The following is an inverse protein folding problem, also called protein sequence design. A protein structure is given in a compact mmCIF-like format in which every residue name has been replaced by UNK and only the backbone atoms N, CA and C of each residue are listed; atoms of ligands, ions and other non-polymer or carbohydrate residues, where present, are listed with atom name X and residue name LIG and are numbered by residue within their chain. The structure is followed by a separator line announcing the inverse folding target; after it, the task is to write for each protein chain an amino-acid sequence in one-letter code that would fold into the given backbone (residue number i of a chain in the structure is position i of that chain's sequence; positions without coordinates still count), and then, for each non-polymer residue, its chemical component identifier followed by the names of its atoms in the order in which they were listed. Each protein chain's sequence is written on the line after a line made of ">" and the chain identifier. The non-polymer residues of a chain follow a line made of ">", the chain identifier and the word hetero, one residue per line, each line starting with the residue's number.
data_IF_823906842068
#
_entry.id   IF_823906842068
#
_cell.length_a   1.000
_cell.length_b   1.000
_cell.length_c   1.000
_cell.angle_alpha   90.00
_cell.angle_beta   90.00
_cell.angle_gamma   90.00
#
_symmetry.space_group_name_H-M   'P 1'
#
loop_
_entity.id
_entity.type
_entity.pdbx_description
1 polymer ?
#
# COMPACT_ATOMS: atom_id res chain seq x y z
N UNK A 1 25.12 45.40 35.93
CA UNK A 1 24.38 45.44 34.46
C UNK A 1 24.90 44.18 33.84
N UNK A 2 23.96 43.92 32.83
CA UNK A 2 23.67 42.18 32.49
C UNK A 2 25.28 41.82 32.01
N UNK A 3 25.27 40.60 31.97
CA UNK A 3 26.26 39.52 31.07
C UNK A 3 25.02 39.37 29.93
N UNK A 4 26.20 39.44 28.60
CA UNK A 4 25.67 39.39 27.41
C UNK A 4 25.60 37.31 27.38
N UNK A 5 24.29 36.78 27.25
CA UNK A 5 24.36 35.30 26.88
C UNK A 5 24.63 34.89 25.40
N UNK A 6 25.68 34.38 25.13
CA UNK A 6 26.17 33.38 23.71
C UNK A 6 24.46 32.84 23.27
N UNK A 7 24.19 33.32 21.78
CA UNK A 7 23.55 32.86 21.42
C UNK A 7 23.50 31.83 20.11
N UNK A 8 24.71 31.42 20.57
CA UNK A 8 25.13 30.41 19.45
C UNK A 8 24.84 29.10 19.52
N UNK A 9 24.15 28.61 20.52
CA UNK A 9 23.30 27.70 20.51
C UNK A 9 22.13 27.04 20.02
N UNK A 10 21.19 27.71 18.70
CA UNK A 10 20.29 28.05 18.38
C UNK A 10 20.45 27.87 16.56
N UNK A 11 21.38 28.51 15.77
CA UNK A 11 21.87 27.83 14.87
C UNK A 11 21.78 26.87 14.63
N UNK A 12 22.51 25.66 15.41
CA UNK A 12 22.79 24.79 14.90
C UNK A 12 21.58 23.50 14.86
N UNK A 13 20.78 23.66 15.43
CA UNK A 13 19.21 23.15 15.36
C UNK A 13 18.01 23.05 13.87
N UNK A 14 18.85 24.24 13.19
CA UNK A 14 18.13 24.49 11.84
C UNK A 14 18.46 23.29 11.37
N UNK A 15 19.76 22.67 10.79
CA UNK A 15 20.11 22.21 9.90
C UNK A 15 20.85 20.58 10.55
N UNK A 16 20.35 20.05 11.45
CA UNK A 16 20.77 18.74 12.14
C UNK A 16 19.82 18.02 11.44
N UNK A 17 20.44 17.32 10.27
CA UNK A 17 19.88 15.55 9.81
C UNK A 17 19.47 15.21 10.85
N UNK A 18 17.95 15.16 10.86
CA UNK A 18 17.16 14.63 12.07
C UNK A 18 17.79 12.89 11.98
N UNK A 19 17.98 12.57 13.20
CA UNK A 19 18.68 11.49 13.18
C UNK A 19 17.87 10.32 12.48
N UNK A 20 18.41 9.63 11.63
CA UNK A 20 18.38 8.44 10.84
C UNK A 20 17.52 7.33 11.67
N UNK A 21 16.47 7.61 11.76
CA UNK A 21 15.42 7.10 12.61
C UNK A 21 16.14 5.19 12.01
N UNK A 22 16.34 4.09 12.60
CA UNK A 22 16.22 3.09 12.15
C UNK A 22 15.15 2.52 11.64
N UNK A 23 15.46 1.94 10.73
CA UNK A 23 14.41 1.43 9.61
C UNK A 23 13.66 0.84 10.50
N UNK A 24 12.25 1.45 10.74
CA UNK A 24 11.12 0.44 11.26
C UNK A 24 10.80 -0.74 10.95
N UNK A 25 11.26 -1.81 10.97
CA UNK A 25 11.19 -3.57 10.40
C UNK A 25 9.85 -3.59 10.56
N UNK A 26 8.85 -3.08 10.49
CA UNK A 26 7.66 -3.25 9.89
C UNK A 26 6.53 -4.45 9.84
N UNK A 27 7.66 -5.76 9.81
CA UNK A 27 7.41 -7.44 9.85
C UNK A 27 6.99 -7.51 11.02
N UNK A 28 7.83 -6.91 12.57
CA UNK A 28 7.63 -7.33 13.59
C UNK A 28 6.45 -6.79 14.52
N UNK A 29 5.76 -5.87 13.53
CA UNK A 29 4.57 -5.05 14.19
C UNK A 29 2.92 -6.81 14.04
N UNK A 30 3.20 -7.39 13.30
CA UNK A 30 2.39 -8.61 12.86
C UNK A 30 0.95 -7.95 12.66
N UNK A 31 0.03 -8.58 12.94
CA UNK A 31 -1.43 -8.33 12.89
C UNK A 31 -1.84 -6.56 13.43
N UNK A 32 -1.23 -6.20 14.32
CA UNK A 32 -1.30 -4.63 14.55
C UNK A 32 -0.97 -4.07 13.44
N UNK A 33 -0.60 -4.25 12.28
CA UNK A 33 -0.48 -3.01 11.32
C UNK A 33 -1.97 -3.37 10.52
N UNK A 34 -2.62 -1.56 10.70
CA UNK A 34 -3.62 -1.43 10.11
C UNK A 34 -3.70 -0.62 8.77
N UNK A 35 -2.65 0.15 8.57
CA UNK A 35 -1.72 1.66 8.09
C UNK A 35 -0.52 1.45 7.84
N UNK A 36 0.08 1.31 6.58
CA UNK A 36 1.53 1.08 6.22
C UNK A 36 1.92 2.39 5.38
N UNK A 37 2.53 3.13 5.65
CA UNK A 37 2.52 4.18 4.83
C UNK A 37 3.50 4.24 3.81
N UNK A 38 3.60 4.94 2.79
CA UNK A 38 4.10 4.64 1.10
C UNK A 38 5.64 4.06 1.50
N UNK A 39 6.79 4.67 1.88
CA UNK A 39 7.76 4.50 2.14
C UNK A 39 8.35 2.96 2.22
N UNK A 40 7.33 2.10 3.30
CA UNK A 40 7.11 1.15 3.31
C UNK A 40 6.87 -0.22 2.50
N UNK A 41 5.68 0.54 1.06
CA UNK A 41 5.16 -0.86 0.58
C UNK A 41 6.62 -1.37 -0.11
N UNK A 42 6.40 -3.17 -0.45
CA UNK A 42 6.57 -3.74 -1.37
C UNK A 42 5.99 -4.21 -2.07
N UNK A 43 6.35 -5.07 -2.94
CA UNK A 43 5.75 -6.19 -3.69
C UNK A 43 4.84 -6.68 -3.09
N UNK A 44 3.98 -7.33 -3.94
CA UNK A 44 3.19 -8.42 -3.36
C UNK A 44 2.07 -8.02 -2.24
N UNK A 45 2.30 -6.67 -1.83
CA UNK A 45 1.42 -6.20 -0.53
C UNK A 45 0.21 -5.78 -0.69
N UNK A 46 -1.17 -5.92 -0.01
CA UNK A 46 -1.92 -6.28 -0.42
C UNK A 46 -2.91 -5.03 0.77
N UNK A 47 -3.60 -4.25 0.08
CA UNK A 47 -4.83 -3.38 0.56
C UNK A 47 -6.10 -3.85 0.55
N UNK A 48 -7.14 -2.92 0.99
CA UNK A 48 -8.18 -2.79 1.33
C UNK A 48 -8.68 -1.30 1.29
N UNK A 49 -9.32 -0.73 0.31
CA UNK A 49 -10.32 0.80 1.02
C UNK A 49 -9.80 1.55 -0.35
N UNK A 50 -9.42 1.23 -1.79
CA UNK A 50 -9.22 1.97 -2.80
C UNK A 50 -10.80 2.27 -3.27
N UNK A 51 -10.96 4.00 -3.21
CA UNK A 51 -12.11 4.15 -3.66
C UNK A 51 -12.69 3.98 -5.01
N UNK A 52 -13.80 4.03 -5.71
CA UNK A 52 -14.04 3.25 -6.80
C UNK A 52 -13.79 4.48 -7.95
N UNK A 53 -14.38 5.65 -7.56
CA UNK A 53 -14.46 7.10 -8.47
C UNK A 53 -12.69 7.14 -8.49
N UNK A 54 -11.98 7.17 -7.90
CA UNK A 54 -10.62 7.91 -7.58
C UNK A 54 -9.50 6.16 -8.72
N UNK A 55 -9.96 4.99 -8.73
CA UNK A 55 -9.84 4.01 -9.47
C UNK A 55 -9.65 4.26 -10.61
N UNK A 56 -11.22 4.61 -11.22
CA UNK A 56 -11.59 4.73 -12.15
C UNK A 56 -10.91 6.15 -12.56
N UNK A 57 -10.61 7.46 -12.34
CA UNK A 57 -10.24 8.01 -13.12
C UNK A 57 -8.81 7.91 -13.04
N UNK A 58 -7.45 6.85 -11.79
CA UNK A 58 -6.42 6.90 -12.00
C UNK A 58 -6.23 5.49 -13.13
N UNK A 59 -7.22 4.90 -13.67
CA UNK A 59 -6.97 4.38 -14.72
C UNK A 59 -7.72 4.13 -15.78
N UNK A 60 -8.71 5.36 -16.02
CA UNK A 60 -9.27 5.57 -16.60
C UNK A 60 -10.76 5.16 -17.25
N UNK A 61 -10.85 3.89 -16.50
CA UNK A 61 -12.21 3.08 -16.77
C UNK A 61 -12.04 1.71 -15.88
N UNK A 62 -11.56 1.95 -14.82
CA UNK A 62 -11.86 0.32 -14.01
C UNK A 62 -13.31 0.38 -13.34
N UNK A 63 -14.21 -0.17 -13.51
CA UNK A 63 -15.38 -0.15 -13.35
C UNK A 63 -15.64 -0.32 -11.64
N UNK A 64 -16.87 0.07 -11.04
CA UNK A 64 -17.03 0.79 -9.52
C UNK A 64 -18.02 -0.41 -9.96
N UNK A 65 -17.94 -0.99 -7.94
CA UNK A 65 -18.85 -1.78 -7.80
C UNK A 65 -20.27 -1.36 -7.75
N UNK A 66 -21.22 -1.92 -7.75
CA UNK A 66 -22.90 -1.41 -8.20
C UNK A 66 -22.87 -1.82 -7.23
N UNK A 67 -22.52 -2.01 -5.57
CA UNK A 67 -23.41 -2.07 -4.31
C UNK A 67 -23.68 -0.88 -3.92
N UNK A 68 -24.37 -0.71 -3.21
CA UNK A 68 -24.71 0.79 -2.54
C UNK A 68 -23.87 0.80 -1.53
N UNK A 69 -23.62 -0.22 -0.97
CA UNK A 69 -22.91 -0.64 0.36
C UNK A 69 -21.45 -0.42 0.79
N UNK A 70 -20.78 -0.90 -0.87
CA UNK A 70 -19.30 -1.06 -0.79
C UNK A 70 -18.98 -0.05 -1.96
N UNK A 71 -18.01 0.58 -2.23
CA UNK A 71 -17.49 1.95 -2.99
C UNK A 71 -16.24 1.56 -3.09
N UNK A 72 -15.37 0.38 -3.27
CA UNK A 72 -14.01 0.21 -2.80
C UNK A 72 -13.41 -0.73 -3.46
N UNK A 73 -12.34 -0.88 -3.48
CA UNK A 73 -12.03 -2.43 -4.28
C UNK A 73 -10.66 -2.79 -3.52
N UNK A 74 -9.88 -3.99 -3.33
CA UNK A 74 -8.27 -3.62 -2.91
C UNK A 74 -8.11 -3.51 -3.93
N UNK A 75 -6.46 -3.10 -3.74
CA UNK A 75 -5.43 -2.70 -4.41
C UNK A 75 -4.17 -3.64 -4.15
N UNK A 76 -3.20 -4.25 -5.12
CA UNK A 76 -2.19 -4.76 -5.00
C UNK A 76 -0.71 -4.64 -5.93
N UNK A 77 -0.14 -4.35 -5.14
CA UNK A 77 1.32 -3.79 -5.62
C UNK A 77 2.19 -4.96 -6.69
N UNK A 78 2.21 -4.47 -7.41
CA UNK A 78 2.62 -5.31 -8.32
C UNK A 78 4.65 -5.22 -8.38
N UNK A 79 4.97 -3.90 -8.17
CA UNK A 79 6.54 -3.88 -7.91
C UNK A 79 6.79 -2.46 -7.42
N UNK A 80 7.83 -2.13 -7.44
CA UNK A 80 8.69 -1.14 -6.91
C UNK A 80 9.37 -0.42 -7.95
N UNK A 81 9.11 1.01 -8.12
CA UNK A 81 9.43 1.44 -9.38
C UNK A 81 10.96 2.60 -8.78
N UNK A 82 11.98 1.67 -8.07
CA UNK A 82 13.22 1.87 -7.58
C UNK A 82 12.50 3.57 -6.57
N UNK A 83 13.16 4.45 -6.12
CA UNK A 83 12.66 5.37 -5.68
C UNK A 83 11.87 6.63 -6.25
N UNK A 84 11.12 6.33 -7.49
CA UNK A 84 10.00 6.97 -7.90
C UNK A 84 8.69 6.58 -7.35
N UNK A 85 8.09 5.28 -7.07
CA UNK A 85 6.95 4.94 -6.64
C UNK A 85 7.00 3.50 -6.36
N UNK A 86 5.33 3.08 -7.31
CA UNK A 86 4.71 1.71 -6.62
C UNK A 86 4.12 1.53 -7.96
N UNK A 87 4.07 0.35 -8.60
CA UNK A 87 3.16 0.07 -10.06
C UNK A 87 2.26 -0.90 -8.99
N UNK A 88 0.78 -0.68 -9.00
CA UNK A 88 -0.02 -1.55 -8.27
C UNK A 88 -1.70 -0.91 -9.42
N UNK A 89 -2.41 -2.23 -8.88
CA UNK A 89 -3.55 -2.22 -9.81
C UNK A 89 -4.72 -2.81 -9.06
N UNK A 90 -6.00 -2.13 -9.07
CA UNK A 90 -7.54 -3.20 -8.54
C UNK A 90 -6.66 -4.43 -8.61
N UNK A 91 -7.61 -4.83 -7.91
CA UNK A 91 -8.38 -6.33 -7.82
C UNK A 91 -10.29 -6.87 -7.18
N UNK A 92 -10.12 -7.32 -7.92
CA UNK A 92 -12.00 -8.08 -7.74
C UNK A 92 -12.14 -9.51 -7.44
N UNK A 93 -13.24 -9.71 -7.06
CA UNK A 93 -13.40 -10.99 -6.69
C UNK A 93 -14.47 -11.83 -7.80
N UNK A 94 -14.61 -10.93 -8.80
CA UNK A 94 -15.09 -11.71 -10.20
C UNK A 94 -14.15 -12.37 -10.81
N UNK A 95 -14.25 -13.39 -11.26
CA UNK A 95 -13.22 -14.20 -12.22
C UNK A 95 -13.45 -13.64 -13.96
N UNK A 96 -12.02 -12.97 -13.85
CA UNK A 96 -12.34 -11.78 -14.90
C UNK A 96 -10.46 -11.45 -15.44
N UNK A 97 -9.53 -11.79 -14.82
CA UNK A 97 -7.89 -11.96 -15.00
C UNK A 97 -7.64 -13.34 -14.93
N UNK A 98 -6.59 -14.24 -15.59
CA UNK A 98 -5.98 -15.29 -15.16
C UNK A 98 -5.74 -15.31 -13.84
N UNK A 99 -4.73 -13.91 -13.63
CA UNK A 99 -3.98 -13.98 -12.74
C UNK A 99 -4.69 -13.77 -10.83
N UNK A 100 -4.82 -14.34 -10.02
CA UNK A 100 -5.72 -14.14 -8.93
C UNK A 100 -4.78 -15.04 -8.04
N UNK A 101 -5.49 -14.77 -6.48
CA UNK A 101 -5.18 -14.88 -4.83
C UNK A 101 -6.25 -15.71 -4.84
N UNK A 102 -5.65 -16.61 -3.97
CA UNK A 102 -6.66 -18.25 -3.95
C UNK A 102 -7.74 -17.61 -2.19
N UNK A 103 -8.80 -17.99 -2.48
CA UNK A 103 -9.62 -17.51 -0.94
C UNK A 103 -8.46 -18.61 0.06
N UNK A 104 -8.80 -17.81 1.35
CA UNK A 104 -8.33 -18.53 2.47
C UNK A 104 -6.49 -18.41 2.57
N UNK A 105 -5.77 -17.77 1.35
CA UNK A 105 -4.30 -17.52 1.48
C UNK A 105 -4.35 -16.71 2.74
N UNK A 106 -3.40 -16.56 3.82
CA UNK A 106 -2.56 -16.60 4.81
C UNK A 106 -2.07 -14.91 4.52
N UNK A 107 -2.18 -13.74 4.68
CA UNK A 107 -1.18 -12.83 4.38
C UNK A 107 -0.20 -12.84 5.45
N UNK A 108 0.91 -12.08 4.97
CA UNK A 108 2.19 -11.87 6.08
C UNK A 108 2.64 -10.37 5.95
N UNK A 109 3.15 -10.40 7.87
CA UNK A 109 2.28 -11.31 8.90
C UNK A 109 1.53 -10.79 9.37
N UNK A 110 0.32 -10.53 8.69
CA UNK A 110 -1.42 -10.18 9.64
C UNK A 110 -1.67 -10.83 9.79
N UNK A 111 -1.54 -12.36 9.02
CA UNK A 111 -2.12 -13.52 9.17
C UNK A 111 -3.75 -13.32 8.97
N UNK A 112 -4.01 -12.76 7.99
CA UNK A 112 -5.25 -11.95 7.52
C UNK A 112 -5.19 -13.49 6.46
N UNK A 113 -6.63 -13.90 6.56
CA UNK A 113 -6.90 -15.10 6.24
C UNK A 113 -7.74 -14.42 4.44
N UNK A 114 -7.68 -14.38 3.21
CA UNK A 114 -8.33 -13.80 2.64
C UNK A 114 -9.50 -14.35 2.31
N UNK A 115 -11.08 -13.52 2.36
CA UNK A 115 -12.22 -14.29 2.52
C UNK A 115 -12.96 -14.61 1.04
N UNK A 116 -12.14 -14.30 0.09
CA UNK A 116 -12.59 -14.29 -1.44
C UNK A 116 -11.42 -14.44 -2.09
N UNK A 117 -11.60 -15.59 -3.16
CA UNK A 117 -10.50 -15.43 -4.31
C UNK A 117 -10.35 -14.06 -4.75
N UNK A 118 -9.23 -13.24 -4.98
CA UNK A 118 -9.28 -12.21 -5.35
C UNK A 118 -8.21 -11.80 -6.48
N UNK A 119 -8.75 -11.45 -7.99
CA UNK A 119 -8.17 -11.50 -9.53
C UNK A 119 -7.20 -10.55 -9.63
N UNK A 120 -6.39 -10.44 -9.99
CA UNK A 120 -5.32 -9.58 -10.36
C UNK A 120 -5.77 -8.61 -11.43
N UNK A 121 -6.20 -7.27 -11.71
CA UNK A 121 -6.39 -7.03 -12.64
C UNK A 121 -5.46 -5.94 -13.02
N UNK A 122 -4.24 -6.52 -13.39
CA UNK A 122 -3.21 -6.15 -13.90
C UNK A 122 -3.69 -5.13 -15.18
N UNK A 123 -4.30 -5.37 -16.47
CA UNK A 123 -4.72 -4.40 -17.32
C UNK A 123 -5.39 -2.75 -16.47
N UNK A 124 -5.88 -2.76 -15.49
CA UNK A 124 -5.45 -1.37 -14.87
C UNK A 124 -5.08 -1.23 -14.08
N UNK A 125 -3.49 -1.47 -14.47
CA UNK A 125 -2.52 -0.74 -13.72
C UNK A 125 -2.07 0.73 -13.94
N UNK A 126 -1.71 1.14 -12.66
CA UNK A 126 -1.73 2.78 -13.11
C UNK A 126 0.22 2.69 -11.20
N UNK A 127 0.39 4.07 -11.62
CA UNK A 127 1.63 4.39 -10.58
C UNK A 127 1.46 5.02 -9.99
N UNK A 128 2.03 5.17 -8.49
CA UNK A 128 1.76 5.49 -7.15
C UNK A 128 2.95 6.73 -6.97
N UNK A 129 2.58 7.93 -6.51
CA UNK A 129 4.25 7.89 -6.13
C UNK A 129 4.90 7.39 -4.74
N UNK A 130 6.05 7.83 -4.59
CA UNK A 130 6.85 7.42 -2.95
C UNK A 130 6.41 8.12 -1.81
N UNK A 131 6.26 9.71 -2.25
CA UNK A 131 5.69 10.50 -1.36
C UNK A 131 4.52 10.91 -0.56
N UNK A 132 3.99 9.50 -0.27
CA UNK A 132 2.45 9.47 0.68
C UNK A 132 1.28 9.86 0.43
N UNK A 133 1.53 11.35 -0.85
CA UNK A 133 0.02 11.32 -1.12
C UNK A 133 -0.19 10.79 -1.93
N UNK A 134 -0.71 9.72 -1.96
CA UNK A 134 -1.57 8.41 -2.29
C UNK A 134 -3.18 8.85 -2.04
N UNK A 135 -4.26 9.21 -2.77
CA UNK A 135 -5.22 10.09 -2.57
C UNK A 135 -6.31 8.79 -1.54
N UNK A 136 -5.41 7.97 -1.35
CA UNK A 136 -6.19 6.29 -1.08
C UNK A 136 -6.18 6.36 0.49
N UNK A 137 -7.41 6.12 1.20
CA UNK A 137 -7.46 5.52 2.73
C UNK A 137 -7.19 4.16 2.44
N UNK A 138 -5.99 3.62 2.50
CA UNK A 138 -5.96 2.17 2.35
C UNK A 138 -5.69 1.46 3.83
N UNK A 139 -6.34 0.55 3.68
CA UNK A 139 -5.81 -0.47 4.78
C UNK A 139 -4.68 -1.65 4.75
N UNK A 140 -3.81 -1.62 5.62
CA UNK A 140 -3.03 -3.25 5.35
C UNK A 140 -3.61 -4.55 5.56
N UNK A 141 -3.48 -4.79 4.63
CA UNK A 141 -4.00 -6.05 4.75
C UNK A 141 -2.82 -7.28 5.04
N UNK A 142 -1.51 -6.86 4.38
CA UNK A 142 -0.47 -8.14 4.49
C UNK A 142 0.35 -8.01 3.29
N UNK A 143 1.48 -8.76 2.89
CA UNK A 143 2.03 -9.19 2.04
C UNK A 143 1.29 -10.87 1.57
N UNK A 144 0.93 -11.27 -0.24
CA UNK A 144 0.92 -11.92 -0.54
C UNK A 144 1.57 -13.18 -0.54
N UNK A 145 1.98 -14.51 -0.35
CA UNK A 145 3.07 -15.14 -0.45
C UNK A 145 3.09 -15.78 -1.83
N UNK A 146 4.15 -15.80 -2.28
CA UNK A 146 4.08 -16.28 -3.79
C UNK A 146 3.60 -17.65 -4.08
N UNK A 147 3.58 -18.10 -3.42
CA UNK A 147 2.66 -19.66 -3.05
C UNK A 147 1.11 -19.95 -3.44
N UNK A 148 0.62 -18.36 -2.50
CA UNK A 148 -0.45 -18.19 -3.06
C UNK A 148 -1.13 -17.64 -4.44
N UNK A 149 -0.03 -16.96 -5.01
CA UNK A 149 0.11 -16.24 -6.58
C UNK A 149 -0.39 -17.56 -7.36
N UNK A 150 -1.95 -17.50 -8.19
CA UNK A 150 -1.77 -18.63 -9.28
C UNK A 150 -2.81 -17.78 -10.53
N UNK A 151 -2.21 -18.77 -11.33
CA UNK A 151 -2.58 -18.23 -12.93
C UNK A 151 -3.57 -19.41 -13.25
N UNK A 152 -5.02 -19.07 -13.84
CA UNK A 152 -5.23 -19.77 -14.40
C UNK A 152 -4.62 -20.38 -16.00
N UNK A 153 -4.75 -21.71 -16.34
CA UNK A 153 -4.44 -22.07 -17.89
C UNK A 153 -5.26 -21.83 -18.39
#
# INVERSE_FOLDING_TARGET
>A
MAKAGSNQGFAARLWGEAPKQPPLDWRRLGASIRRLPSPYWEERMFFHGADDRKLRDATGGFPATFRRDKKTHPLFVLKRLANFGFQVCPCTSVASSPFYIEKGCLLEPSEYAMERTSYIMERFRFGLPRSGNVNFTLRFMGVVPESCLRRSL
#
